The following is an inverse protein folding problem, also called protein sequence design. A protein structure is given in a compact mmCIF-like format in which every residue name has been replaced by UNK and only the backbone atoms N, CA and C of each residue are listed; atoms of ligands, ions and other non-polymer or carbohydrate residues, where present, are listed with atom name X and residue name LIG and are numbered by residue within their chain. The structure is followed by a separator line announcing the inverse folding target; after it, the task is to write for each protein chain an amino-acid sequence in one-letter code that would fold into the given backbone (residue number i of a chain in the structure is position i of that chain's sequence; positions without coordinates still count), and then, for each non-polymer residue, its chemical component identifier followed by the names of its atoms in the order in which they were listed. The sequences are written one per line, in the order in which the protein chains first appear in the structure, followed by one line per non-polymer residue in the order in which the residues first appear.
data_IF_283192653975
#
_entry.id   IF_283192653975
#
_cell.length_a   1.000
_cell.length_b   1.000
_cell.length_c   1.000
_cell.angle_alpha   90.00
_cell.angle_beta   90.00
_cell.angle_gamma   90.00
#
_symmetry.space_group_name_H-M   'P 1'
#
loop_
_entity.id
_entity.type
_entity.pdbx_description
1 polymer ?
#
# COMPACT_ATOMS: atom_id res chain seq x y z
N UNK A 1 -6.41 -17.53 -1.71
CA UNK A 1 -5.84 -17.11 -0.93
C UNK A 1 -5.20 -15.44 -0.27
N UNK A 2 -4.88 -15.86 1.22
CA UNK A 2 -4.89 -14.36 2.08
C UNK A 2 -4.34 -13.31 0.89
N UNK A 3 -4.62 -12.28 1.49
CA UNK A 3 -3.77 -10.89 0.86
C UNK A 3 -3.67 -10.04 1.69
N UNK A 4 -2.15 -9.57 1.56
CA UNK A 4 -1.07 -8.79 2.56
C UNK A 4 -1.68 -7.51 2.20
N UNK A 5 -2.00 -6.83 3.02
CA UNK A 5 -2.47 -5.14 3.29
C UNK A 5 -1.02 -4.42 3.90
N UNK A 6 -0.43 -3.68 3.40
CA UNK A 6 0.54 -2.97 4.03
C UNK A 6 0.33 -1.77 4.59
N UNK A 7 0.34 -1.07 5.65
CA UNK A 7 -0.09 0.15 6.34
C UNK A 7 0.69 0.52 6.56
N UNK A 8 1.23 2.10 6.07
CA UNK A 8 2.33 3.49 5.93
C UNK A 8 2.07 4.22 6.68
N UNK A 9 0.65 4.21 7.10
CA UNK A 9 0.20 5.76 7.68
C UNK A 9 0.22 5.35 9.43
N UNK A 10 0.25 6.39 9.85
CA UNK A 10 -0.01 6.13 11.56
C UNK A 10 -1.53 5.99 11.69
N UNK A 11 -1.78 5.09 12.59
CA UNK A 11 -3.14 4.33 12.64
C UNK A 11 -3.24 3.82 13.79
N UNK A 12 -4.42 4.18 15.16
CA UNK A 12 -4.14 4.35 16.02
C UNK A 12 -5.14 2.75 16.09
N UNK A 13 -5.45 2.38 17.34
CA UNK A 13 -6.26 1.14 17.44
C UNK A 13 -7.29 1.26 16.97
N UNK A 14 -8.72 2.12 17.35
CA UNK A 14 -9.28 2.01 16.82
C UNK A 14 -9.47 2.50 14.74
N UNK A 15 -8.79 2.92 14.74
CA UNK A 15 -8.26 3.02 13.29
C UNK A 15 -7.98 1.34 12.36
N UNK A 16 -7.15 0.58 13.28
CA UNK A 16 -6.72 -0.84 12.83
C UNK A 16 -7.83 -1.83 12.72
N UNK A 17 -8.98 -1.60 13.94
CA UNK A 17 -9.70 -2.49 14.42
C UNK A 17 -10.79 -2.02 12.86
N UNK A 18 -11.28 -1.24 12.71
CA UNK A 18 -12.04 -0.79 11.40
C UNK A 18 -11.30 -1.31 10.24
N UNK A 19 -9.91 -1.12 9.94
CA UNK A 19 -8.96 -1.85 8.32
C UNK A 19 -9.58 -3.25 9.00
N UNK A 20 -9.19 -3.78 9.59
CA UNK A 20 -9.26 -5.62 9.57
C UNK A 20 -10.26 -6.37 9.58
N UNK A 21 -11.73 -5.05 10.32
CA UNK A 21 -12.88 -5.53 9.88
C UNK A 21 -13.16 -5.38 8.59
N UNK A 22 -12.93 -4.53 7.73
CA UNK A 22 -13.19 -4.32 6.69
C UNK A 22 -12.47 -5.13 5.32
N UNK A 23 -11.27 -5.69 6.18
CA UNK A 23 -10.38 -6.37 5.06
C UNK A 23 -9.85 -8.33 5.59
N UNK A 24 -11.52 -8.18 6.19
CA UNK A 24 -11.25 -9.87 6.75
C UNK A 24 -11.08 -11.06 6.20
N UNK A 25 -10.02 -11.56 6.67
CA UNK A 25 -9.45 -12.36 5.72
C UNK A 25 -7.98 -12.35 5.28
N UNK A 26 -7.71 -10.52 5.54
CA UNK A 26 -6.42 -10.28 5.02
C UNK A 26 -5.63 -10.35 5.90
N UNK A 27 -4.25 -10.00 5.70
CA UNK A 27 -2.91 -9.88 6.23
C UNK A 27 -2.56 -9.22 6.44
N UNK A 28 -2.83 -8.38 7.35
CA UNK A 28 -1.99 -6.38 7.93
C UNK A 28 -0.88 -6.63 8.69
N UNK A 29 0.03 -5.68 7.76
CA UNK A 29 1.21 -5.40 8.16
C UNK A 29 1.68 -3.39 8.65
N UNK A 30 1.66 -3.32 9.52
CA UNK A 30 1.78 -1.98 10.21
C UNK A 30 3.13 -1.53 9.93
N UNK A 31 3.52 -0.46 9.46
CA UNK A 31 5.17 0.18 8.91
C UNK A 31 4.84 1.63 8.62
N UNK A 32 6.32 2.05 9.21
CA UNK A 32 6.33 3.55 8.81
C UNK A 32 6.67 3.40 7.34
N UNK A 33 6.50 4.65 6.32
CA UNK A 33 7.02 4.91 5.16
C UNK A 33 8.63 4.37 4.61
N UNK A 34 9.73 5.03 6.26
CA UNK A 34 10.61 4.37 6.47
C UNK A 34 11.20 3.18 6.95
N UNK A 35 10.75 2.47 7.61
CA UNK A 35 11.09 1.17 8.32
C UNK A 35 10.54 0.09 7.50
N UNK A 36 9.32 0.27 6.13
CA UNK A 36 8.93 -0.74 5.25
C UNK A 36 9.72 -0.63 4.18
N UNK A 37 10.24 -2.42 4.05
CA UNK A 37 11.25 -2.71 3.46
C UNK A 37 11.07 -3.41 1.66
N UNK A 38 11.88 -2.93 0.82
CA UNK A 38 11.62 -3.17 -0.69
C UNK A 38 10.63 -4.12 -0.72
N UNK A 39 11.25 -5.58 0.38
CA UNK A 39 10.42 -6.91 0.34
C UNK A 39 9.10 -7.08 0.55
N UNK A 40 8.49 -6.11 1.49
CA UNK A 40 7.06 -5.99 2.13
C UNK A 40 6.79 -5.39 1.13
N UNK A 41 7.41 -3.94 0.83
CA UNK A 41 5.95 -3.50 -0.59
C UNK A 41 6.30 -4.81 -2.13
N UNK A 42 7.01 -5.59 -2.42
CA UNK A 42 7.09 -6.28 -3.39
C UNK A 42 5.76 -7.49 -2.87
N UNK A 43 5.45 -7.56 -1.28
CA UNK A 43 5.05 -8.99 -1.13
C UNK A 43 3.12 -8.47 -0.73
N UNK A 44 3.53 -6.86 -0.86
CA UNK A 44 2.08 -6.27 -0.75
C UNK A 44 0.71 -6.65 -1.73
N UNK A 45 -0.39 -6.89 -1.44
CA UNK A 45 -1.74 -7.27 -2.66
C UNK A 45 -2.07 -5.49 -2.87
N UNK A 46 -2.12 -4.52 -1.50
CA UNK A 46 -2.48 -3.24 -1.35
C UNK A 46 -1.50 -2.55 -0.07
N UNK A 47 -1.66 -1.51 -0.95
CA UNK A 47 -0.79 -0.30 0.03
C UNK A 47 -1.53 0.56 0.53
N UNK A 48 -1.67 0.87 1.97
CA UNK A 48 -2.40 2.20 2.19
C UNK A 48 -1.68 3.34 2.85
N UNK A 49 -1.02 4.29 2.19
CA UNK A 49 -0.48 5.27 2.61
C UNK A 49 0.37 5.52 1.55
N UNK A 50 1.62 6.94 1.43
CA UNK A 50 2.36 7.29 0.28
C UNK A 50 3.92 6.56 0.66
N UNK A 51 4.20 5.42 -0.10
CA UNK A 51 5.49 4.94 -0.10
C UNK A 51 5.86 5.72 -1.17
N UNK A 52 7.26 6.36 -1.27
CA UNK A 52 7.81 7.28 -2.33
C UNK A 52 7.72 6.59 -3.66
N UNK A 53 7.58 7.22 -4.32
CA UNK A 53 7.39 6.64 -5.95
C UNK A 53 8.98 6.39 -6.24
N UNK A 54 10.00 6.52 -5.72
CA UNK A 54 11.04 5.83 -6.44
C UNK A 54 11.26 4.91 -5.49
N UNK A 55 10.59 4.15 -4.82
CA UNK A 55 10.69 2.61 -4.36
C UNK A 55 9.87 1.66 -4.70
N UNK A 56 9.00 2.10 -5.60
CA UNK A 56 7.73 1.38 -6.51
C UNK A 56 8.61 0.85 -8.40
N UNK A 57 8.60 -0.21 -8.08
CA UNK A 57 9.40 -0.81 -9.35
C UNK A 57 8.13 -1.31 -9.97
N UNK A 58 7.32 -1.16 -10.14
CA UNK A 58 5.77 -1.95 -11.01
C UNK A 58 5.63 -3.28 -9.85
N UNK A 59 5.39 -3.29 -8.93
CA UNK A 59 4.93 -4.28 -7.62
C UNK A 59 3.96 -5.33 -8.54
N UNK A 60 4.66 -6.85 -8.93
CA UNK A 60 3.54 -7.34 -9.89
C UNK A 60 2.63 -7.47 -8.74
N UNK A 61 2.68 -7.59 -7.77
CA UNK A 61 1.73 -8.34 -6.64
C UNK A 61 0.60 -7.16 -6.51
N UNK A 62 0.96 -5.99 -6.50
CA UNK A 62 0.24 -4.80 -6.09
C UNK A 62 -0.91 -4.33 -6.90
N UNK A 63 -2.47 -4.90 -6.32
CA UNK A 63 -3.39 -4.85 -7.29
C UNK A 63 -3.65 -2.96 -6.68
N UNK A 64 -3.73 -2.71 -5.69
CA UNK A 64 -4.29 -1.26 -5.23
C UNK A 64 -3.51 -0.67 -4.18
N UNK A 65 -2.61 0.56 -4.27
CA UNK A 65 -2.49 1.83 -3.79
C UNK A 65 -3.54 2.93 -3.42
N UNK A 66 -3.75 3.12 -2.07
CA UNK A 66 -4.50 4.32 -1.53
C UNK A 66 -3.96 5.12 -0.81
N UNK A 67 -3.43 5.93 -1.47
CA UNK A 67 -2.59 7.05 -1.06
C UNK A 67 -3.86 7.87 -0.04
N UNK A 68 -3.34 8.29 1.07
CA UNK A 68 -3.50 9.65 2.19
C UNK A 68 -3.81 10.66 2.36
N UNK A 69 -2.51 11.38 1.08
CA UNK A 69 -2.71 12.54 0.69
C UNK A 69 -2.32 12.83 -0.78
N UNK A 70 -2.76 14.15 -1.31
CA UNK A 70 -3.14 14.89 -2.75
C UNK A 70 -1.42 13.69 -3.21
N UNK A 71 -1.07 14.44 -4.32
CA UNK A 71 0.16 13.78 -5.20
C UNK A 71 -0.01 12.61 -6.19
N UNK A 72 -1.41 12.12 -6.46
CA UNK A 72 -1.03 10.80 -7.16
C UNK A 72 -0.58 10.55 -8.81
N UNK A 73 -0.39 12.14 -8.73
CA UNK A 73 0.84 12.54 -10.24
C UNK A 73 2.14 12.22 -10.02
N UNK A 74 2.75 11.58 -8.95
CA UNK A 74 4.27 11.43 -9.20
C UNK A 74 3.81 9.77 -9.24
N UNK A 75 2.81 9.13 -8.80
CA UNK A 75 2.48 7.63 -9.07
C UNK A 75 2.35 7.13 -10.39
N UNK A 76 1.75 8.01 -11.20
CA UNK A 76 1.35 7.43 -12.18
C UNK A 76 2.12 7.66 -13.69
N UNK A 77 3.70 8.27 -13.21
CA UNK A 77 4.59 8.21 -14.22
C UNK A 77 5.08 6.56 -14.63
N UNK A 78 5.68 6.63 -15.76
CA UNK A 78 6.17 5.16 -15.93
C UNK A 78 7.55 4.58 -15.41
N UNK A 79 6.72 3.21 -14.92
CA UNK A 79 8.06 2.52 -13.92
C UNK A 79 8.00 2.75 -12.28
N UNK A 80 6.45 3.04 -12.09
CA UNK A 80 5.93 3.22 -10.62
C UNK A 80 4.89 2.04 -10.60
N UNK A 81 4.05 2.12 -11.34
CA UNK A 81 3.06 0.98 -11.01
C UNK A 81 2.42 0.39 -12.30
N UNK A 82 1.72 -0.69 -11.83
CA UNK A 82 1.87 -1.41 -13.39
C UNK A 82 0.22 -0.84 -13.57
N UNK A 83 0.11 -1.24 -15.24
CA UNK A 83 -1.35 -0.29 -15.72
C UNK A 83 -2.84 -1.35 -15.19
N UNK A 84 -2.45 -2.26 -14.35
CA UNK A 84 -3.44 -2.97 -13.46
C UNK A 84 -3.44 -3.02 -12.18
N UNK A 85 -2.80 -1.84 -11.53
CA UNK A 85 -2.37 -1.00 -10.50
C UNK A 85 -3.61 -0.52 -10.34
N UNK A 86 -4.55 -0.57 -9.56
CA UNK A 86 -5.64 0.61 -9.36
C UNK A 86 -5.06 2.15 -8.46
N UNK A 87 -4.86 3.16 -8.20
CA UNK A 87 -4.37 4.12 -7.34
C UNK A 87 -5.64 4.91 -6.91
N UNK A 88 -5.71 5.18 -5.61
CA UNK A 88 -6.69 6.07 -5.13
C UNK A 88 -6.41 7.04 -4.15
N UNK A 89 -6.65 8.12 -3.91
CA UNK A 89 -6.53 9.56 -3.18
C UNK A 89 -7.81 9.76 -2.33
#
# INVERSE_FOLDING_TARGET
MEKTVLVVIPAEERHKEKLERAGKGCRFVYETPQTATEEMIEAADVIIGNVKPDRLHEPERLQWLQLNSAGADAYVKPGILRSTTMLTS
#
